data_IF_240922006231
#
_entry.id   IF_240922006231
#
_cell.length_a   1.000
_cell.length_b   1.000
_cell.length_c   1.000
_cell.angle_alpha   90.00
_cell.angle_beta   90.00
_cell.angle_gamma   90.00
#
_symmetry.space_group_name_H-M   'P 1'
#
loop_
_entity.id
_entity.type
_entity.pdbx_description
1 polymer ?
#
# COMPACT_ATOMS: atom_id res chain seq x y z
N UNK A 1 45.98 -57.89 -50.54
CA UNK A 1 46.30 -57.82 -49.23
C UNK A 1 46.44 -56.39 -49.08
N UNK A 2 45.85 -55.82 -47.96
CA UNK A 2 46.26 -54.17 -46.86
C UNK A 2 45.34 -53.15 -47.93
N UNK A 3 44.55 -52.28 -47.02
CA UNK A 3 44.43 -52.48 -45.83
C UNK A 3 43.48 -51.64 -45.54
N UNK A 4 42.24 -51.51 -45.15
CA UNK A 4 40.64 -50.50 -45.11
C UNK A 4 41.50 -50.05 -43.89
N UNK A 5 41.70 -47.83 -43.86
CA UNK A 5 42.17 -47.19 -42.75
C UNK A 5 40.53 -46.74 -42.60
N UNK A 6 39.67 -46.58 -41.54
CA UNK A 6 38.24 -46.02 -40.89
C UNK A 6 39.13 -44.69 -40.13
N UNK A 7 38.79 -43.91 -41.12
CA UNK A 7 38.92 -42.24 -40.64
C UNK A 7 37.58 -42.00 -39.99
N UNK A 8 37.82 -42.11 -38.65
CA UNK A 8 36.62 -41.36 -37.49
C UNK A 8 37.14 -39.76 -37.37
N UNK A 9 36.08 -39.41 -38.23
CA UNK A 9 36.52 -38.11 -37.90
C UNK A 9 35.68 -37.45 -36.35
N UNK A 10 36.19 -36.92 -35.81
CA UNK A 10 36.37 -36.18 -34.71
C UNK A 10 35.15 -34.59 -34.35
N UNK A 11 34.08 -35.42 -34.08
CA UNK A 11 33.09 -33.93 -34.22
C UNK A 11 34.08 -33.01 -33.46
N UNK A 12 34.41 -32.03 -33.15
CA UNK A 12 34.19 -30.54 -32.11
C UNK A 12 33.06 -30.19 -31.59
N UNK A 13 33.20 -30.88 -30.39
CA UNK A 13 32.27 -30.24 -29.03
C UNK A 13 32.45 -28.93 -29.18
N UNK A 14 31.79 -28.35 -29.50
CA UNK A 14 31.28 -26.53 -29.20
C UNK A 14 30.64 -26.55 -28.13
N UNK A 15 31.54 -26.39 -26.43
CA UNK A 15 31.08 -26.39 -25.58
C UNK A 15 30.46 -24.66 -25.43
N UNK A 16 29.05 -24.92 -25.58
CA UNK A 16 28.48 -23.58 -25.79
C UNK A 16 28.55 -22.98 -24.39
N UNK A 17 28.80 -22.01 -24.54
CA UNK A 17 29.32 -21.15 -23.35
C UNK A 17 28.24 -20.53 -23.07
N UNK A 18 27.04 -20.64 -21.68
CA UNK A 18 26.29 -20.27 -21.53
C UNK A 18 26.22 -18.59 -21.31
N UNK A 19 25.68 -17.79 -22.36
CA UNK A 19 26.10 -15.96 -21.95
C UNK A 19 25.27 -16.09 -20.52
N UNK A 20 25.65 -16.01 -19.25
CA UNK A 20 24.89 -15.29 -18.29
C UNK A 20 23.92 -14.66 -18.80
N UNK A 21 22.48 -15.42 -18.65
CA UNK A 21 21.26 -14.57 -18.56
C UNK A 21 21.54 -13.63 -17.91
N UNK A 22 21.05 -12.20 -18.67
CA UNK A 22 21.33 -11.27 -18.26
C UNK A 22 19.62 -11.08 -16.85
N UNK A 23 20.04 -11.06 -16.02
CA UNK A 23 19.13 -10.19 -15.11
C UNK A 23 18.60 -9.02 -15.72
N UNK A 24 17.31 -9.11 -16.51
CA UNK A 24 17.05 -7.71 -17.22
C UNK A 24 16.67 -7.09 -15.40
N UNK A 25 17.84 -6.39 -15.03
CA UNK A 25 17.69 -5.47 -13.74
C UNK A 25 16.57 -4.51 -14.41
N UNK A 26 15.55 -4.16 -13.65
CA UNK A 26 14.84 -2.82 -14.00
C UNK A 26 14.85 -1.88 -12.54
N UNK A 27 15.54 -0.96 -12.91
CA UNK A 27 15.23 0.55 -11.83
C UNK A 27 13.56 0.79 -11.52
N UNK A 28 13.17 0.63 -11.36
CA UNK A 28 11.76 0.78 -10.25
C UNK A 28 11.41 2.02 -9.64
N UNK A 29 10.69 3.02 -9.33
CA UNK A 29 9.86 3.35 -8.14
C UNK A 29 8.60 2.97 -7.73
N UNK A 30 8.14 2.61 -6.50
CA UNK A 30 7.42 2.09 -6.39
C UNK A 30 6.95 2.56 -5.20
N UNK A 31 5.29 3.03 -5.03
CA UNK A 31 4.73 3.64 -3.39
C UNK A 31 3.73 2.50 -3.09
N UNK A 32 3.85 2.55 -1.75
CA UNK A 32 3.36 1.42 -1.09
C UNK A 32 3.53 1.25 0.61
N UNK A 33 2.68 0.36 0.88
CA UNK A 33 2.74 0.53 2.75
C UNK A 33 3.71 -0.52 2.38
N UNK A 34 5.07 -0.60 3.10
CA UNK A 34 6.16 -1.13 4.10
C UNK A 34 5.61 -2.29 4.89
N UNK A 35 5.40 -3.80 4.44
CA UNK A 35 4.95 -4.48 5.32
C UNK A 35 6.06 -5.37 6.12
N UNK A 36 6.38 -6.13 6.92
CA UNK A 36 7.04 -7.52 7.79
C UNK A 36 6.05 -8.43 8.10
N UNK A 37 6.06 -9.53 7.63
CA UNK A 37 5.69 -10.75 8.33
C UNK A 37 6.59 -11.44 9.10
N UNK A 38 6.41 -11.24 10.09
CA UNK A 38 7.50 -11.84 11.45
C UNK A 38 7.33 -13.57 11.17
N UNK A 39 5.91 -14.01 10.96
CA UNK A 39 5.67 -15.36 11.09
C UNK A 39 6.75 -16.39 9.77
N UNK A 40 6.71 -15.76 8.86
CA UNK A 40 7.55 -16.05 7.57
C UNK A 40 8.61 -15.38 7.17
N UNK A 41 9.01 -14.46 8.16
CA UNK A 41 9.95 -13.12 8.28
C UNK A 41 10.11 -12.62 6.71
N UNK A 42 8.87 -12.11 6.24
CA UNK A 42 8.83 -11.97 4.60
C UNK A 42 8.82 -10.42 4.74
N UNK A 43 9.13 -10.06 4.04
CA UNK A 43 9.60 -8.41 3.41
C UNK A 43 8.61 -7.97 2.04
N UNK A 44 7.96 -6.95 2.39
CA UNK A 44 7.31 -6.64 1.17
C UNK A 44 7.06 -5.35 1.10
N UNK A 45 6.65 -4.50 -0.12
CA UNK A 45 5.66 -3.49 -0.26
C UNK A 45 4.49 -3.70 -0.86
N UNK A 46 3.28 -3.63 -0.30
CA UNK A 46 1.81 -3.54 -0.66
C UNK A 46 1.80 -2.46 -1.74
N UNK A 47 1.68 -2.48 -3.19
CA UNK A 47 1.30 -0.97 -3.73
C UNK A 47 -0.39 -0.82 -4.14
N UNK A 48 -0.72 -0.24 -4.03
CA UNK A 48 -2.42 0.21 -3.88
C UNK A 48 -2.95 -0.20 -5.64
N UNK A 49 -1.68 0.30 -6.32
CA UNK A 49 -2.05 -0.28 -7.67
C UNK A 49 -1.37 -1.07 -8.24
N UNK A 50 -2.11 -2.43 -8.88
CA UNK A 50 -0.95 -3.28 -9.66
C UNK A 50 0.49 -2.30 -10.45
N UNK A 51 1.84 -2.86 -10.32
CA UNK A 51 2.48 -2.63 -11.05
C UNK A 51 2.82 -3.54 -11.80
N UNK A 52 3.03 -3.01 -13.14
CA UNK A 52 3.67 -3.80 -14.38
C UNK A 52 5.20 -3.75 -14.41
N UNK A 53 5.85 -4.96 -14.23
CA UNK A 53 6.80 -4.23 -14.50
C UNK A 53 7.92 -6.22 -14.76
N UNK A 54 8.44 -6.36 -15.72
CA UNK A 54 8.80 -7.86 -16.14
C UNK A 54 8.33 -9.11 -16.71
N UNK A 55 7.35 -8.17 -16.89
CA UNK A 55 5.39 -8.81 -17.65
C UNK A 55 4.88 -9.38 -16.51
N UNK A 56 5.16 -8.86 -15.64
CA UNK A 56 4.36 -9.56 -14.29
C UNK A 56 3.43 -8.10 -13.62
N UNK A 57 2.02 -8.78 -13.23
CA UNK A 57 1.16 -7.55 -12.91
C UNK A 57 1.00 -8.25 -11.34
N UNK A 58 1.36 -7.10 -10.30
CA UNK A 58 1.02 -7.26 -9.16
C UNK A 58 0.90 -6.18 -7.80
N UNK A 59 0.10 -6.90 -6.60
CA UNK A 59 -0.06 -5.61 -5.65
C UNK A 59 1.12 -5.61 -4.53
N UNK A 60 1.96 -6.95 -4.74
CA UNK A 60 2.73 -7.13 -3.57
C UNK A 60 4.29 -7.32 -4.51
N UNK A 61 5.06 -6.77 -3.98
CA UNK A 61 6.34 -6.45 -3.96
C UNK A 61 7.55 -6.77 -3.29
N UNK A 62 7.87 -8.20 -2.84
CA UNK A 62 8.96 -9.11 -2.55
C UNK A 62 10.27 -8.33 -1.91
N UNK A 63 10.90 -8.19 -0.89
CA UNK A 63 12.02 -7.28 -0.62
C UNK A 63 12.94 -8.85 -0.52
N UNK A 64 14.12 -8.26 -1.46
CA UNK A 64 15.46 -8.76 -0.52
C UNK A 64 16.47 -8.24 -0.78
N UNK A 65 17.79 -8.79 -0.10
CA UNK A 65 18.88 -8.02 0.36
C UNK A 65 18.63 -8.04 1.96
N UNK A 66 18.87 -6.51 2.36
CA UNK A 66 18.94 -6.15 3.67
C UNK A 66 17.58 -5.59 3.77
N UNK A 67 16.70 -6.25 4.06
CA UNK A 67 14.94 -5.22 3.64
C UNK A 67 15.01 -4.80 5.06
N UNK A 68 15.54 -5.38 6.04
CA UNK A 68 15.67 -4.95 7.74
C UNK A 68 16.35 -3.49 8.24
N UNK A 69 17.41 -3.24 7.09
CA UNK A 69 17.06 -1.44 7.14
C UNK A 69 16.50 -0.35 7.46
N UNK A 70 15.51 -0.94 6.50
CA UNK A 70 14.26 -0.02 6.93
C UNK A 70 13.08 -0.08 7.68
N UNK A 71 13.48 -1.18 8.64
CA UNK A 71 12.34 -1.48 9.73
C UNK A 71 11.19 -0.20 10.26
N UNK A 72 12.19 0.61 10.49
CA UNK A 72 11.49 2.10 10.53
C UNK A 72 10.32 2.54 10.06
N UNK A 73 10.52 2.14 9.08
CA UNK A 73 9.15 2.13 7.81
C UNK A 73 7.92 0.95 7.78
N UNK A 74 8.25 -0.18 8.67
CA UNK A 74 7.07 -1.04 8.73
C UNK A 74 5.69 -0.29 9.35
N UNK A 75 4.76 -0.73 8.30
CA UNK A 75 3.20 -0.23 8.24
C UNK A 75 3.41 1.17 7.67
N UNK A 76 4.04 1.71 6.85
CA UNK A 76 4.11 3.06 7.07
C UNK A 76 4.33 3.50 5.21
N UNK A 77 3.52 4.13 4.54
CA UNK A 77 3.41 4.55 2.98
C UNK A 77 4.81 4.89 3.08
N UNK A 78 5.52 4.64 1.94
CA UNK A 78 6.88 4.84 1.44
C UNK A 78 6.92 5.05 0.04
N UNK A 79 7.95 5.68 -0.28
CA UNK A 79 8.43 5.33 -2.05
C UNK A 79 9.83 4.96 -1.85
N UNK A 80 9.54 3.86 -2.52
CA UNK A 80 11.34 3.22 -2.44
C UNK A 80 11.58 3.17 -3.88
N UNK A 81 13.14 3.24 -4.36
CA UNK A 81 14.13 3.40 -5.62
C UNK A 81 14.65 2.01 -5.27
N UNK A 82 14.54 0.86 -6.44
CA UNK A 82 15.61 -0.49 -6.10
C UNK A 82 15.56 -0.64 -7.85
N UNK A 83 16.20 -1.91 -7.65
CA UNK A 83 16.21 -3.09 -8.42
C UNK A 83 15.54 -4.02 -8.61
N UNK A 84 14.50 -4.25 -9.74
CA UNK A 84 13.63 -5.53 -9.50
C UNK A 84 14.51 -6.61 -10.47
N UNK A 85 14.46 -7.37 -9.79
CA UNK A 85 14.70 -8.76 -10.71
C UNK A 85 13.73 -10.24 -10.58
N UNK A 86 13.85 -10.61 -11.71
CA UNK A 86 12.95 -12.23 -11.74
C UNK A 86 14.13 -13.22 -10.77
N UNK A 87 13.02 -13.76 -9.82
CA UNK A 87 13.35 -14.39 -9.51
C UNK A 87 12.62 -15.66 -8.94
N UNK A 88 12.16 -16.83 -10.29
CA UNK A 88 11.65 -17.76 -10.00
C UNK A 88 11.40 -18.72 -8.86
N UNK A 89 12.25 -19.09 -8.49
CA UNK A 89 12.11 -19.56 -7.29
C UNK A 89 11.55 -19.51 -5.75
N UNK A 90 11.43 -17.70 -5.61
CA UNK A 90 10.88 -17.41 -4.56
C UNK A 90 9.04 -16.88 -4.23
N UNK A 91 8.94 -17.53 -5.01
CA UNK A 91 7.37 -17.82 -5.03
C UNK A 91 6.72 -16.78 -6.05
N UNK A 92 5.22 -16.45 -5.36
CA UNK A 92 4.37 -15.58 -6.35
C UNK A 92 4.11 -14.26 -5.53
N UNK A 93 4.41 -13.19 -6.12
CA UNK A 93 5.26 -13.17 -7.73
C UNK A 93 6.66 -13.39 -8.07
N UNK A 94 7.18 -13.99 -8.97
CA UNK A 94 8.55 -14.37 -9.27
C UNK A 94 8.92 -13.31 -9.30
N UNK A 95 9.09 -12.47 -8.18
CA UNK A 95 10.37 -10.80 -8.46
C UNK A 95 10.99 -10.65 -7.49
N UNK A 96 11.77 -10.24 -7.39
CA UNK A 96 12.47 -9.68 -5.98
C UNK A 96 12.52 -8.40 -5.59
N UNK A 97 12.54 -7.22 -4.93
CA UNK A 97 13.25 -6.01 -5.22
C UNK A 97 14.70 -5.96 -4.07
N UNK A 98 15.47 -5.36 -4.53
CA UNK A 98 16.57 -4.89 -3.53
C UNK A 98 16.60 -3.10 -3.65
N UNK A 99 16.00 -2.76 -2.45
CA UNK A 99 15.87 -1.34 -2.68
C UNK A 99 17.10 -0.51 -2.12
N UNK A 100 17.41 0.26 -2.76
CA UNK A 100 18.49 1.30 -2.38
C UNK A 100 18.09 2.91 -2.00
N UNK A 101 17.04 3.09 -1.97
CA UNK A 101 16.31 4.49 -1.62
C UNK A 101 14.71 4.12 -0.98
N UNK A 102 14.61 4.40 0.25
CA UNK A 102 12.80 4.64 0.73
C UNK A 102 13.26 6.09 1.66
N UNK A 103 11.94 6.37 1.36
CA UNK A 103 11.33 7.44 2.04
C UNK A 103 9.97 7.26 2.67
N UNK A 104 9.76 7.75 3.68
CA UNK A 104 8.27 7.95 3.92
C UNK A 104 7.60 8.99 3.23
N UNK A 105 6.58 8.86 2.44
CA UNK A 105 5.68 9.89 2.10
C UNK A 105 4.50 10.04 2.34
N UNK A 106 3.44 11.02 2.40
CA UNK A 106 2.34 11.05 2.47
C UNK A 106 1.70 10.45 1.01
N UNK A 107 0.26 9.41 0.95
CA UNK A 107 -0.26 9.33 -0.04
C UNK A 107 -0.54 10.60 -1.20
N UNK A 108 -0.62 10.35 -2.37
CA UNK A 108 -1.36 11.26 -3.21
C UNK A 108 -2.87 11.66 -2.43
N UNK A 109 -2.92 12.90 -2.94
CA UNK A 109 -4.72 13.52 -2.24
C UNK A 109 -4.58 13.18 -0.80
N UNK A 110 -3.66 13.58 -0.08
CA UNK A 110 -3.65 13.58 1.46
C UNK A 110 -4.76 15.14 1.83
N UNK A 111 -5.57 14.68 2.24
CA UNK A 111 -5.74 15.83 3.56
C UNK A 111 -5.38 15.73 5.02
N UNK A 112 -4.98 17.03 5.13
CA UNK A 112 -4.79 16.85 6.71
C UNK A 112 -5.58 18.29 7.94
N UNK A 113 -5.62 17.83 8.87
CA UNK A 113 -5.96 18.81 9.55
C UNK A 113 -5.28 18.59 10.70
N UNK A 114 -5.72 19.81 11.86
CA UNK A 114 -5.10 20.17 13.25
C UNK A 114 -5.75 20.03 14.18
N UNK A 115 -6.09 18.96 15.06
CA UNK A 115 -6.89 19.29 16.23
C UNK A 115 -6.26 19.96 17.26
N UNK A 116 -7.00 20.72 17.73
CA UNK A 116 -5.67 21.39 18.69
C UNK A 116 -7.37 22.05 20.13
N UNK A 117 -7.23 21.21 21.56
CA UNK A 117 -8.48 22.03 22.40
C UNK A 117 -7.35 22.94 23.09
N UNK A 118 -6.28 22.27 23.55
CA UNK A 118 -5.68 22.81 24.90
C UNK A 118 -4.02 22.88 24.51
N UNK A 119 -3.41 23.73 25.04
CA UNK A 119 -1.82 23.81 24.84
C UNK A 119 -1.14 22.52 24.54
N UNK A 120 -1.91 21.26 25.45
CA UNK A 120 -1.33 19.74 25.82
C UNK A 120 -2.23 18.77 24.75
N UNK A 121 -2.94 19.56 23.90
CA UNK A 121 -3.17 18.41 22.87
C UNK A 121 -3.60 19.01 21.66
N UNK A 122 -2.76 18.37 20.87
CA UNK A 122 -2.47 18.52 19.58
C UNK A 122 -2.18 17.28 19.10
N UNK A 123 -3.16 17.25 18.00
CA UNK A 123 -2.82 15.96 16.64
C UNK A 123 -2.85 16.05 15.34
N UNK A 124 -2.92 15.65 14.71
CA UNK A 124 -2.72 15.82 13.42
C UNK A 124 -3.28 14.35 12.62
N UNK A 125 -4.81 14.64 12.17
CA UNK A 125 -5.42 13.87 11.26
C UNK A 125 -5.32 13.85 10.00
N UNK A 126 -4.90 12.69 8.94
CA UNK A 126 -5.19 12.76 7.52
C UNK A 126 -5.78 11.81 7.36
N UNK A 127 -6.69 12.20 6.10
CA UNK A 127 -7.19 11.28 5.43
C UNK A 127 -7.04 11.01 3.82
N UNK A 128 -6.55 10.11 3.30
CA UNK A 128 -6.30 9.42 1.63
C UNK A 128 -7.10 8.57 0.64
N UNK A 129 -7.21 8.57 0.21
CA UNK A 129 -8.28 7.90 -0.92
C UNK A 129 -7.00 7.10 -1.96
N UNK A 130 -6.59 5.92 -1.82
CA UNK A 130 -5.37 5.34 -2.34
C UNK A 130 -5.54 4.62 -3.57
N UNK A 131 -5.42 4.67 -5.08
CA UNK A 131 -5.25 5.79 -5.39
C UNK A 131 -6.18 6.90 -5.10
N UNK A 132 -5.84 7.75 -5.49
CA UNK A 132 -7.03 8.97 -5.41
C UNK A 132 -6.93 9.61 -6.84
N UNK A 133 -6.93 8.81 -8.26
CA UNK A 133 -7.45 9.14 -9.24
C UNK A 133 -7.88 7.68 -10.24
N UNK A 134 -8.48 6.98 -10.46
CA UNK A 134 -8.43 5.56 -11.04
C UNK A 134 -10.31 5.67 -11.77
N UNK A 135 -9.97 4.59 -13.01
CA UNK A 135 -11.07 3.88 -13.26
C UNK A 135 -11.37 2.46 -12.65
N UNK A 136 -12.54 2.17 -13.12
CA UNK A 136 -12.69 0.62 -12.40
C UNK A 136 -12.71 0.01 -14.04
N UNK A 137 -13.05 0.47 -14.96
CA UNK A 137 -12.01 0.11 -16.78
C UNK A 137 -11.20 0.92 -17.14
N UNK A 138 -10.80 0.28 -17.79
CA UNK A 138 -9.76 0.88 -18.75
C UNK A 138 -10.34 1.05 -19.96
N UNK A 139 -10.01 2.23 -21.13
CA UNK A 139 -10.20 2.78 -22.20
C UNK A 139 -10.69 1.93 -23.37
N UNK A 140 -10.41 0.40 -23.25
CA UNK A 140 -11.04 -0.91 -23.82
C UNK A 140 -12.32 -1.66 -23.02
N UNK A 141 -12.62 -1.05 -22.20
CA UNK A 141 -13.55 -1.42 -21.19
C UNK A 141 -13.47 -2.59 -19.98
N UNK A 142 -12.14 -3.39 -20.10
CA UNK A 142 -11.73 -4.21 -19.24
C UNK A 142 -11.40 -3.42 -18.01
N UNK A 143 -11.78 -4.39 -16.69
CA UNK A 143 -11.68 -4.21 -15.76
C UNK A 143 -10.11 -4.07 -15.08
N UNK A 144 -9.96 -2.83 -14.78
CA UNK A 144 -8.44 -2.19 -14.15
C UNK A 144 -7.81 -3.40 -13.10
N UNK A 145 -8.98 -3.75 -12.11
CA UNK A 145 -8.35 -4.55 -11.08
C UNK A 145 -8.01 -3.67 -9.86
N UNK A 146 -8.42 -2.15 -10.08
CA UNK A 146 -7.75 -1.24 -9.21
C UNK A 146 -8.47 -1.84 -7.39
N UNK A 147 -7.99 -1.57 -6.12
CA UNK A 147 -8.91 -2.06 -4.90
C UNK A 147 -8.57 -0.51 -4.45
N UNK A 148 -9.43 0.23 -4.26
CA UNK A 148 -8.65 1.78 -3.83
C UNK A 148 -8.88 1.48 -1.98
N UNK A 149 -8.01 1.73 -1.18
CA UNK A 149 -8.03 2.04 0.12
C UNK A 149 -8.06 3.54 0.35
N UNK A 150 -9.11 3.89 1.83
CA UNK A 150 -9.13 4.51 2.55
C UNK A 150 -8.75 4.96 3.49
N UNK A 151 -7.36 5.59 3.81
CA UNK A 151 -6.67 5.44 4.90
C UNK A 151 -6.93 6.59 5.63
N UNK A 152 -7.10 6.47 7.02
CA UNK A 152 -7.57 7.34 7.65
C UNK A 152 -6.52 6.95 9.21
N UNK A 153 -5.60 8.07 9.81
CA UNK A 153 -4.44 8.63 10.79
C UNK A 153 -4.79 9.51 11.68
N UNK A 154 -4.58 9.46 12.51
CA UNK A 154 -3.91 10.32 13.94
C UNK A 154 -2.94 10.34 14.12
N UNK A 155 -2.11 11.44 14.44
CA UNK A 155 -0.75 11.43 14.75
C UNK A 155 -0.65 12.24 16.13
N UNK A 156 -0.20 11.74 17.10
CA UNK A 156 0.04 12.49 18.81
C UNK A 156 1.02 13.58 18.24
N UNK A 157 0.72 14.90 18.22
CA UNK A 157 2.14 15.84 18.73
C UNK A 157 2.99 15.88 19.40
N UNK A 158 2.14 15.88 20.91
CA UNK A 158 2.70 16.04 21.87
C UNK A 158 2.96 15.42 22.81
N UNK A 159 3.32 15.80 24.02
CA UNK A 159 3.96 14.67 25.09
C UNK A 159 3.08 14.20 25.86
N UNK A 160 1.35 14.87 26.11
CA UNK A 160 0.46 13.99 26.90
C UNK A 160 -0.29 13.01 25.22
N UNK A 161 -0.61 11.41 26.26
CA UNK A 161 -1.39 11.17 25.57
C UNK A 161 -3.05 11.66 25.48
N UNK A 162 -3.59 11.49 24.40
CA UNK A 162 -5.16 11.44 24.07
C UNK A 162 -5.80 10.56 24.43
N UNK A 163 -6.94 10.88 24.86
CA UNK A 163 -7.77 9.85 25.80
C UNK A 163 -9.12 9.81 24.83
N UNK A 164 -9.45 8.91 24.06
CA UNK A 164 -10.71 9.20 23.47
C UNK A 164 -11.67 7.64 24.50
N UNK A 165 -12.81 8.52 24.79
CA UNK A 165 -13.83 7.68 25.78
C UNK A 165 -15.39 7.94 24.27
N UNK A 166 -15.67 6.89 23.59
CA UNK A 166 -16.64 6.05 22.58
C UNK A 166 -17.84 5.92 23.67
N UNK A 167 -18.38 6.92 22.91
CA UNK A 167 -20.19 6.71 23.19
C UNK A 167 -20.95 5.64 22.96
N UNK A 168 -20.58 4.88 22.13
CA UNK A 168 -20.88 3.47 21.43
C UNK A 168 -19.31 2.84 20.92
N UNK A 169 -20.27 1.36 20.98
CA UNK A 169 -19.34 0.41 20.21
C UNK A 169 -18.24 0.84 19.17
N UNK A 170 -19.22 2.02 18.10
CA UNK A 170 -18.87 2.41 16.73
C UNK A 170 -17.45 3.31 16.58
N UNK A 171 -16.11 2.81 16.61
CA UNK A 171 -14.66 3.64 16.37
C UNK A 171 -14.59 4.47 15.34
N UNK A 172 -14.73 4.31 14.18
CA UNK A 172 -13.81 4.68 13.30
C UNK A 172 -15.47 4.75 12.31
N UNK A 173 -16.11 5.78 11.67
CA UNK A 173 -17.07 6.21 10.91
C UNK A 173 -16.36 6.79 9.19
N UNK A 174 -17.14 6.11 8.61
CA UNK A 174 -16.60 6.50 6.96
C UNK A 174 -18.20 6.79 6.32
N UNK A 175 -17.99 7.55 5.68
CA UNK A 175 -18.87 8.05 4.65
C UNK A 175 -18.62 8.78 3.46
N UNK A 176 -18.37 8.02 2.47
CA UNK A 176 -18.59 8.41 0.65
C UNK A 176 -19.27 9.33 -0.29
N UNK A 177 -19.77 10.38 -0.02
CA UNK A 177 -20.14 11.28 -0.80
C UNK A 177 -20.01 11.29 -2.22
N UNK A 178 -20.76 12.09 -3.04
CA UNK A 178 -21.09 12.93 -4.81
C UNK A 178 -20.78 13.93 -4.44
N UNK A 179 -20.39 14.42 -5.60
CA UNK A 179 -20.30 16.11 -5.42
C UNK A 179 -21.52 17.08 -4.77
N UNK A 180 -23.01 16.56 -5.17
CA UNK A 180 -23.76 16.68 -4.52
C UNK A 180 -24.06 16.37 -3.11
N UNK A 181 -23.05 15.80 -2.69
CA UNK A 181 -23.22 15.61 -0.73
C UNK A 181 -24.21 14.47 -0.59
N UNK A 182 -24.73 14.42 -1.49
CA UNK A 182 -25.65 12.58 -1.65
C UNK A 182 -24.09 11.52 -1.14
N UNK A 183 -24.83 10.96 0.29
CA UNK A 183 -23.82 9.68 0.50
C UNK A 183 -24.35 8.01 0.00
N UNK A 184 -23.56 7.80 -0.66
CA UNK A 184 -23.35 6.28 -1.71
C UNK A 184 -22.77 5.10 -0.82
N UNK A 185 -21.89 5.53 -0.09
CA UNK A 185 -21.71 4.44 0.95
C UNK A 185 -21.14 4.79 1.98
N UNK A 186 -20.90 3.86 2.81
CA UNK A 186 -20.71 4.04 4.61
C UNK A 186 -20.37 2.97 5.19
N UNK A 187 -19.26 3.03 5.86
CA UNK A 187 -19.04 1.38 6.34
C UNK A 187 -19.01 2.03 8.27
N UNK A 188 -18.15 1.47 9.53
CA UNK A 188 -18.02 1.59 10.47
C UNK A 188 -17.13 0.12 10.89
N UNK A 189 -16.08 0.80 11.49
CA UNK A 189 -15.04 -0.34 12.27
C UNK A 189 -16.17 -0.18 14.10
N UNK A 190 -16.15 -1.16 14.81
CA UNK A 190 -16.74 -1.39 15.83
C UNK A 190 -15.21 -2.22 16.95
N UNK A 191 -15.36 -1.27 17.93
CA UNK A 191 -14.50 -1.97 19.48
C UNK A 191 -14.95 -3.30 19.42
N UNK A 192 -14.09 -4.69 19.73
CA UNK A 192 -14.32 -5.33 20.23
C UNK A 192 -15.11 -6.01 21.42
N UNK A 193 -15.09 -4.87 22.47
CA UNK A 193 -15.20 -5.19 24.03
C UNK A 193 -15.75 -3.79 23.93
N UNK A 194 -16.82 -3.90 25.18
CA UNK A 194 -17.71 -2.78 25.68
C UNK A 194 -15.87 -1.90 27.47
N UNK A 195 -14.99 -2.50 27.76
CA UNK A 195 -14.41 -1.89 28.46
C UNK A 195 -13.13 -1.00 27.28
N UNK A 196 -13.37 -1.64 25.88
CA UNK A 196 -12.43 -1.22 24.45
C UNK A 196 -12.41 0.44 24.02
N UNK A 197 -14.05 0.87 24.43
CA UNK A 197 -14.76 2.11 24.62
C UNK A 197 -13.61 3.09 25.06
N UNK A 198 -12.76 3.16 25.63
CA UNK A 198 -11.12 3.78 26.18
C UNK A 198 -10.25 3.48 24.96
N UNK A 199 -10.20 4.03 23.99
CA UNK A 199 -8.90 4.44 23.73
C UNK A 199 -8.07 5.20 24.02
N UNK A 200 -6.67 4.87 23.98
CA UNK A 200 -5.61 5.91 24.03
C UNK A 200 -4.61 6.01 23.39
N UNK A 201 -4.52 7.12 22.62
CA UNK A 201 -2.97 7.52 21.71
C UNK A 201 -2.00 7.80 22.56
N UNK A 202 -1.00 7.15 22.69
CA UNK A 202 0.36 7.19 23.46
C UNK A 202 0.72 8.83 22.78
N UNK A 203 2.08 8.70 23.66
CA UNK A 203 2.93 10.09 23.59
C UNK A 203 3.71 9.81 22.33
N UNK A 204 3.83 10.64 21.21
CA UNK A 204 4.09 10.07 19.71
C UNK A 204 3.75 8.67 19.14
N UNK A 205 2.68 9.20 19.44
CA UNK A 205 1.87 7.59 18.95
C UNK A 205 1.16 8.03 17.85
N UNK A 206 0.97 6.76 17.04
CA UNK A 206 -0.12 6.99 15.56
C UNK A 206 -1.34 5.92 15.88
N UNK A 207 -2.38 6.45 15.53
CA UNK A 207 -3.42 5.58 14.96
C UNK A 207 -3.41 5.37 13.63
N UNK A 208 -3.78 4.37 13.24
CA UNK A 208 -4.35 4.22 11.40
C UNK A 208 -5.35 3.45 10.94
N UNK A 209 -6.30 3.62 10.16
CA UNK A 209 -7.29 2.60 10.21
C UNK A 209 -7.43 2.46 8.37
N UNK A 210 -7.45 1.25 7.65
CA UNK A 210 -7.91 1.20 6.49
C UNK A 210 -9.07 0.50 6.35
N UNK A 211 -9.63 1.43 5.27
CA UNK A 211 -10.98 0.84 4.57
C UNK A 211 -10.87 0.36 3.21
N UNK A 212 -11.26 -0.86 3.00
CA UNK A 212 -11.85 -0.59 1.29
C UNK A 212 -13.26 -0.73 1.31
N UNK A 213 -13.14 -0.27 -0.01
CA UNK A 213 -14.94 0.17 -0.95
C UNK A 213 -14.98 -0.74 -1.88
N UNK A 214 -15.67 -0.91 -2.07
CA UNK A 214 -16.17 -1.66 -3.56
C UNK A 214 -16.45 -1.19 -4.91
N UNK A 215 -17.00 -1.10 -5.58
CA UNK A 215 -17.22 -0.53 -7.29
C UNK A 215 -18.57 -0.02 -7.56
N UNK A 216 -19.53 -0.50 -6.55
CA UNK A 216 -20.95 0.17 -6.54
C UNK A 216 -21.05 1.07 -5.45
N UNK A 217 -19.46 1.23 -4.16
CA UNK A 217 -19.60 2.59 -3.76
C UNK A 217 -19.31 3.93 -4.51
N UNK A 218 -18.67 3.65 -5.47
CA UNK A 218 -18.23 4.87 -6.38
C UNK A 218 -18.06 4.71 -8.15
N UNK A 219 -20.02 4.32 -8.71
CA UNK A 219 -19.86 3.95 -10.16
C UNK A 219 -19.87 4.27 -11.21
N UNK A 220 -19.70 6.07 -10.84
CA UNK A 220 -19.82 6.46 -12.01
C UNK A 220 -18.63 7.77 -12.19
N UNK A 221 -17.91 8.02 -13.07
CA UNK A 221 -16.95 8.98 -13.45
C UNK A 221 -17.06 10.04 -12.61
N UNK A 222 -16.55 10.86 -11.97
CA UNK A 222 -16.63 12.19 -11.15
C UNK A 222 -15.81 12.28 -10.18
N UNK A 223 -16.33 13.04 -9.18
CA UNK A 223 -15.47 13.72 -8.10
C UNK A 223 -16.25 13.28 -7.28
N UNK A 224 -15.19 12.57 -5.91
CA UNK A 224 -16.07 12.00 -4.53
C UNK A 224 -15.20 12.69 -3.57
N UNK A 225 -16.13 12.58 -2.10
CA UNK A 225 -15.59 12.95 -1.05
C UNK A 225 -15.65 11.77 -0.45
N UNK A 226 -14.58 11.70 0.51
CA UNK A 226 -14.55 10.35 1.82
C UNK A 226 -14.66 11.38 2.88
N UNK A 227 -15.63 11.73 3.90
CA UNK A 227 -15.49 12.20 5.23
C UNK A 227 -15.15 10.72 6.26
N UNK A 228 -14.07 10.72 7.10
CA UNK A 228 -13.59 9.97 8.19
C UNK A 228 -13.20 10.62 9.30
N UNK A 229 -13.90 9.92 10.44
CA UNK A 229 -13.41 10.61 11.32
C UNK A 229 -13.83 9.58 12.82
N UNK A 230 -13.50 9.89 14.05
CA UNK A 230 -14.19 8.83 15.11
C UNK A 230 -15.52 9.13 15.51
N UNK A 231 -16.37 7.96 15.33
CA UNK A 231 -17.32 8.05 15.64
C UNK A 231 -18.05 8.65 16.77
N UNK A 232 -19.01 10.26 16.60
CA UNK A 232 -19.53 10.86 17.70
C UNK A 232 -18.97 11.20 18.47
N UNK A 233 -17.33 11.56 17.84
CA UNK A 233 -16.41 12.53 18.74
C UNK A 233 -16.05 13.82 17.69
N UNK A 234 -16.28 15.03 18.45
CA UNK A 234 -16.06 16.11 17.49
C UNK A 234 -14.49 16.47 17.14
N UNK A 235 -14.50 16.83 16.11
CA UNK A 235 -13.04 17.50 15.43
C UNK A 235 -12.14 16.66 14.80
N UNK A 236 -12.35 15.26 15.02
CA UNK A 236 -11.65 14.31 14.28
C UNK A 236 -12.06 13.77 13.08
N UNK A 237 -13.13 14.28 12.81
CA UNK A 237 -13.55 14.33 11.24
C UNK A 237 -13.06 15.10 10.39
N UNK A 238 -12.86 14.43 9.01
CA UNK A 238 -12.06 15.22 7.91
C UNK A 238 -12.63 14.60 6.60
N UNK A 239 -12.58 15.32 5.62
CA UNK A 239 -12.73 15.04 4.43
C UNK A 239 -12.00 15.27 3.15
N UNK A 240 -11.63 13.84 2.60
CA UNK A 240 -10.51 13.72 1.25
C UNK A 240 -11.30 13.90 0.27
N UNK A 241 -10.71 13.82 -0.94
CA UNK A 241 -11.56 14.17 -2.37
C UNK A 241 -10.59 13.03 -3.43
N UNK A 242 -11.34 12.21 -3.95
CA UNK A 242 -10.86 11.46 -5.15
C UNK A 242 -11.81 11.90 -6.70
N UNK A 243 -11.03 11.09 -7.51
CA UNK A 243 -12.04 10.93 -8.90
C UNK A 243 -12.09 9.41 -9.27
N UNK A 244 -13.38 9.05 -9.69
CA UNK A 244 -13.37 8.36 -10.39
C UNK A 244 -13.43 8.75 -12.43
N UNK A 245 -12.59 7.84 -12.61
CA UNK A 245 -12.47 8.39 -14.67
C UNK A 245 -13.01 7.38 -15.18
#
# INVERSE_FOLDING_TARGET
>A
MRTAFLAVALLPLTAAVALPQQAVDTLVTVAGFLQHDDEVNVWTIVVPLPIAVLGIRTYVVPLVGKPEKWDRYVGRYIQASGRITSLPERGNPPIGMEIDKAKEVAPPGTTRAIVEHSVNLRAEITVSVIPNRFGWRDSTGAPTGVNPLILYTIVNQRTAPIFFILPTSRFVCVALKTDDGTTVWDSTTHVQSPDARRFTLQRAGGFREAFRFPEDAATRPGRYFVRVGICDVDDYDITGQFDVL
#
